data_IF_043152434008
#
_entry.id   IF_043152434008
#
_cell.length_a   1.000
_cell.length_b   1.000
_cell.length_c   1.000
_cell.angle_alpha   90.00
_cell.angle_beta   90.00
_cell.angle_gamma   90.00
#
_symmetry.space_group_name_H-M   'P 1'
#
loop_
_entity.id
_entity.type
_entity.pdbx_description
1 polymer ?
#
# COMPACT_ATOMS: atom_id res chain seq x y z
N UNK A 1 5.96 14.41 6.33
CA UNK A 1 7.11 13.47 6.83
C UNK A 1 8.07 13.37 5.14
N UNK A 2 7.55 12.76 4.29
CA UNK A 2 8.25 12.45 3.14
C UNK A 2 8.51 13.19 2.39
N UNK A 3 8.00 14.49 2.19
CA UNK A 3 8.82 15.24 1.36
C UNK A 3 9.36 16.17 1.70
N UNK A 4 9.03 16.60 2.45
CA UNK A 4 10.11 17.37 3.81
C UNK A 4 11.68 16.57 4.05
N UNK A 5 11.87 15.30 3.80
CA UNK A 5 12.52 14.52 4.34
C UNK A 5 13.68 14.42 3.24
N UNK A 6 12.68 14.18 2.12
CA UNK A 6 13.07 12.93 0.75
C UNK A 6 12.90 14.05 -0.76
N UNK A 7 12.73 15.45 -0.55
CA UNK A 7 12.29 16.26 -1.58
C UNK A 7 13.50 16.15 -2.86
N UNK A 8 14.73 16.27 -2.38
CA UNK A 8 16.09 16.19 -2.96
C UNK A 8 16.91 14.47 -3.47
N UNK A 9 16.09 13.57 -2.53
CA UNK A 9 15.92 12.21 -3.23
C UNK A 9 15.31 12.10 -4.34
N UNK A 10 13.37 12.68 -4.42
CA UNK A 10 12.60 12.20 -5.25
C UNK A 10 13.09 12.99 -6.54
N UNK A 11 14.03 14.13 -6.28
CA UNK A 11 14.65 15.07 -7.49
C UNK A 11 15.93 14.35 -8.10
N UNK A 12 16.08 13.67 -7.08
CA UNK A 12 17.68 12.76 -8.12
C UNK A 12 17.09 12.06 -9.04
N UNK A 13 15.98 11.08 -8.64
CA UNK A 13 15.39 10.14 -9.00
C UNK A 13 14.81 10.66 -10.60
N UNK A 14 14.05 11.71 -10.18
CA UNK A 14 13.26 12.25 -11.90
C UNK A 14 14.59 12.78 -12.59
N UNK A 15 16.10 13.18 -11.97
CA UNK A 15 16.78 13.06 -13.58
C UNK A 15 17.50 12.06 -13.99
N UNK A 16 17.52 10.69 -13.04
CA UNK A 16 17.40 9.47 -13.71
C UNK A 16 16.38 9.02 -14.93
N UNK A 17 14.98 9.23 -14.52
CA UNK A 17 13.81 9.16 -15.22
C UNK A 17 13.76 9.81 -16.17
N UNK A 18 14.52 11.30 -16.69
CA UNK A 18 14.90 12.22 -17.78
C UNK A 18 15.94 11.48 -18.78
N UNK A 19 17.37 10.69 -18.06
CA UNK A 19 17.87 9.76 -18.68
C UNK A 19 17.56 8.67 -18.90
N UNK A 20 16.92 8.24 -18.13
CA UNK A 20 16.30 6.81 -18.56
C UNK A 20 15.34 7.41 -20.35
N UNK A 21 14.19 8.09 -20.07
CA UNK A 21 13.74 8.25 -21.28
C UNK A 21 14.31 8.54 -22.47
N UNK A 22 15.04 9.34 -22.46
CA UNK A 22 16.31 10.25 -23.39
C UNK A 22 17.46 8.89 -24.03
N UNK A 23 17.68 7.57 -23.08
CA UNK A 23 18.39 6.62 -23.56
C UNK A 23 17.54 5.56 -24.84
N UNK A 24 16.34 6.05 -23.64
CA UNK A 24 15.30 4.96 -24.49
C UNK A 24 14.75 5.24 -26.31
N UNK A 25 14.57 6.70 -25.95
CA UNK A 25 14.12 7.45 -27.27
C UNK A 25 15.46 7.42 -28.39
N UNK A 26 16.68 7.37 -27.84
CA UNK A 26 18.14 7.62 -28.73
C UNK A 26 18.18 5.87 -29.52
N UNK A 27 18.06 5.27 -28.09
CA UNK A 27 17.50 3.58 -28.71
C UNK A 27 16.66 3.48 -29.44
N UNK A 28 15.98 3.34 -29.45
CA UNK A 28 14.70 3.38 -30.51
C UNK A 28 14.82 4.19 -32.02
N UNK A 29 14.64 5.80 -32.03
CA UNK A 29 15.02 6.38 -32.91
C UNK A 29 15.97 6.15 -34.11
N UNK A 30 16.90 5.94 -33.17
CA UNK A 30 18.89 5.80 -33.69
C UNK A 30 18.87 3.99 -34.17
N UNK A 31 18.12 3.11 -33.99
CA UNK A 31 18.33 1.84 -34.41
C UNK A 31 19.05 1.97 -35.96
N UNK A 32 19.94 1.16 -36.31
CA UNK A 32 20.43 0.92 -37.81
C UNK A 32 20.80 2.33 -38.19
N UNK A 33 20.93 3.87 -37.40
CA UNK A 33 21.65 5.12 -37.73
C UNK A 33 22.89 5.16 -36.57
N UNK A 34 22.86 4.50 -35.39
CA UNK A 34 24.16 4.22 -34.59
C UNK A 34 25.16 2.91 -34.85
N UNK A 35 26.36 3.17 -34.72
CA UNK A 35 27.76 2.34 -34.41
C UNK A 35 26.67 1.10 -33.78
N UNK A 36 26.91 -0.26 -33.63
CA UNK A 36 26.24 -1.58 -33.10
C UNK A 36 26.86 -1.29 -31.53
N UNK A 37 28.29 -1.25 -30.91
CA UNK A 37 28.53 -0.75 -29.85
C UNK A 37 28.43 0.61 -29.47
N UNK A 38 27.82 1.47 -29.83
CA UNK A 38 27.06 2.95 -29.44
C UNK A 38 25.88 2.72 -29.07
N UNK A 39 24.86 1.75 -30.03
CA UNK A 39 23.93 1.43 -29.60
C UNK A 39 23.23 0.69 -28.33
N UNK A 40 24.52 -0.65 -28.20
CA UNK A 40 24.65 -1.19 -26.65
C UNK A 40 24.78 -0.06 -25.59
N UNK A 41 25.89 0.61 -25.79
CA UNK A 41 25.90 1.54 -24.86
C UNK A 41 24.91 1.89 -24.05
N UNK A 42 24.25 2.71 -25.23
CA UNK A 42 22.88 3.57 -24.80
C UNK A 42 22.01 2.69 -23.82
N UNK A 43 21.80 1.67 -24.41
CA UNK A 43 20.78 0.28 -23.65
C UNK A 43 21.12 0.15 -22.47
N UNK A 44 23.10 0.20 -21.93
CA UNK A 44 23.38 -0.08 -20.65
C UNK A 44 23.07 1.25 -19.99
N UNK A 45 23.52 2.42 -20.66
CA UNK A 45 22.65 3.78 -20.17
C UNK A 45 21.28 3.58 -19.21
N UNK A 46 20.22 3.69 -20.26
CA UNK A 46 18.93 3.35 -19.86
C UNK A 46 18.85 2.06 -18.54
N UNK A 47 19.53 1.01 -18.50
CA UNK A 47 19.53 -0.06 -17.64
C UNK A 47 19.77 0.31 -16.22
N UNK A 48 20.86 1.20 -16.19
CA UNK A 48 21.39 1.79 -15.30
C UNK A 48 20.62 2.78 -14.70
N UNK A 49 19.89 3.59 -15.38
CA UNK A 49 19.48 4.92 -14.90
C UNK A 49 17.87 4.68 -14.06
N UNK A 50 17.35 3.33 -14.89
CA UNK A 50 16.00 2.68 -14.53
C UNK A 50 16.61 1.94 -12.99
N UNK A 51 17.73 1.73 -12.90
CA UNK A 51 18.09 0.36 -11.62
C UNK A 51 18.10 1.73 -10.78
N UNK A 52 18.68 3.01 -11.05
CA UNK A 52 19.24 3.88 -9.63
C UNK A 52 17.56 4.16 -9.31
N UNK A 53 16.38 4.15 -10.17
CA UNK A 53 14.92 4.77 -9.82
C UNK A 53 15.09 4.00 -9.41
N UNK A 54 15.18 2.35 -9.69
CA UNK A 54 14.48 1.48 -8.18
C UNK A 54 14.81 1.66 -6.71
N UNK A 55 16.55 1.92 -6.67
CA UNK A 55 17.50 2.19 -5.82
C UNK A 55 16.90 3.23 -4.58
N UNK A 56 16.64 4.65 -5.81
CA UNK A 56 16.42 5.41 -5.06
C UNK A 56 14.35 5.44 -4.05
N UNK A 57 13.76 4.97 -4.81
CA UNK A 57 12.37 5.14 -4.78
C UNK A 57 12.28 3.81 -3.45
N UNK A 58 13.33 2.91 -3.19
CA UNK A 58 13.15 1.83 -2.54
C UNK A 58 13.79 2.07 -1.01
N UNK A 59 14.77 2.67 -1.21
CA UNK A 59 14.60 3.98 0.16
C UNK A 59 13.81 4.42 0.63
N UNK A 60 12.92 5.41 0.16
CA UNK A 60 11.96 5.88 0.50
C UNK A 60 10.91 4.93 0.84
N UNK A 61 10.47 3.89 -0.06
CA UNK A 61 9.72 3.34 0.30
C UNK A 61 9.34 2.28 1.71
N UNK A 62 11.19 1.69 2.06
CA UNK A 62 11.62 1.24 2.64
C UNK A 62 11.82 2.19 4.29
N UNK A 63 11.75 3.32 4.23
CA UNK A 63 11.74 4.01 4.99
C UNK A 63 10.35 4.33 5.66
N UNK A 64 9.03 3.60 4.92
CA UNK A 64 7.78 4.12 5.23
C UNK A 64 7.19 2.99 6.73
N UNK A 65 8.33 1.73 6.03
CA UNK A 65 7.80 -0.11 6.73
C UNK A 65 9.23 0.15 8.48
N UNK A 66 10.41 1.14 8.03
CA UNK A 66 11.41 0.65 9.57
C UNK A 66 12.33 1.91 9.27
N UNK A 67 11.76 3.57 9.83
CA UNK A 67 12.65 4.24 9.29
C UNK A 67 14.12 4.63 10.41
N UNK A 68 14.44 3.01 11.14
CA UNK A 68 15.52 2.88 11.90
C UNK A 68 15.85 4.04 12.74
N UNK A 69 17.17 4.74 12.15
CA UNK A 69 17.92 5.40 13.70
C UNK A 69 17.28 6.84 13.10
N UNK A 70 16.69 7.10 11.89
CA UNK A 70 15.87 8.32 11.61
C UNK A 70 14.94 8.89 13.04
N UNK A 71 14.34 8.10 13.40
CA UNK A 71 13.69 8.32 14.39
C UNK A 71 14.34 9.36 15.36
N UNK A 72 15.59 9.18 15.89
CA UNK A 72 16.33 9.91 16.57
C UNK A 72 17.02 11.04 16.15
N UNK A 73 17.45 10.87 15.19
CA UNK A 73 18.48 11.52 14.17
C UNK A 73 17.53 12.56 13.08
N UNK A 74 16.70 12.45 12.29
CA UNK A 74 16.06 12.80 11.97
C UNK A 74 16.96 13.08 10.52
N UNK A 75 18.39 12.53 10.22
CA UNK A 75 19.26 12.80 9.46
C UNK A 75 18.43 11.91 7.85
N UNK A 76 18.74 12.54 6.55
CA UNK A 76 18.51 12.80 5.74
C UNK A 76 19.44 11.26 4.92
N UNK A 77 20.15 10.59 5.44
CA UNK A 77 20.91 9.42 4.91
C UNK A 77 20.60 8.07 6.35
N UNK A 78 20.22 8.53 7.47
CA UNK A 78 19.68 6.90 8.10
C UNK A 78 18.07 6.96 7.63
N UNK A 79 17.58 8.10 7.20
CA UNK A 79 16.10 7.40 6.30
C UNK A 79 16.56 7.00 5.47
N UNK A 80 17.32 7.32 4.47
CA UNK A 80 17.49 6.91 3.23
C UNK A 80 17.65 5.10 2.72
N UNK A 81 18.56 4.78 3.76
CA UNK A 81 19.37 3.68 4.20
C UNK A 81 19.35 3.14 5.30
N UNK A 82 17.60 3.01 5.30
CA UNK A 82 17.17 2.61 6.82
C UNK A 82 17.95 0.89 6.87
N UNK A 83 17.49 -0.12 7.79
CA UNK A 83 17.05 -1.18 7.72
C UNK A 83 16.28 -2.36 6.78
N UNK A 84 15.82 -1.85 5.79
CA UNK A 84 14.63 -2.49 4.64
C UNK A 84 15.39 -1.71 3.20
N UNK A 85 16.40 -0.87 3.44
CA UNK A 85 16.98 -0.36 2.19
C UNK A 85 17.46 -1.77 1.25
N UNK A 86 18.84 -2.43 1.90
CA UNK A 86 19.04 -3.14 1.13
C UNK A 86 18.51 -4.64 0.93
N UNK A 87 17.34 -4.95 1.95
CA UNK A 87 16.76 -6.56 1.46
C UNK A 87 15.63 -5.72 0.38
N UNK A 88 15.10 -4.81 0.32
CA UNK A 88 14.15 -4.43 -0.15
C UNK A 88 14.98 -4.26 -1.85
N UNK A 89 15.65 -3.24 -1.87
CA UNK A 89 16.62 -3.60 -3.18
C UNK A 89 16.91 -4.41 -4.21
N UNK A 90 17.28 -5.75 -2.99
CA UNK A 90 17.78 -7.14 -3.39
C UNK A 90 16.52 -7.26 -3.78
N UNK A 91 15.13 -7.48 -3.09
CA UNK A 91 13.99 -8.40 -3.63
C UNK A 91 13.18 -7.70 -5.45
N UNK A 92 13.44 -6.27 -5.23
CA UNK A 92 12.91 -5.37 -6.09
C UNK A 92 13.97 -5.54 -7.64
N UNK A 93 15.11 -5.73 -7.03
CA UNK A 93 15.82 -6.13 -8.37
C UNK A 93 15.27 -7.20 -8.64
N UNK A 94 15.50 -8.07 -8.17
CA UNK A 94 14.88 -9.49 -8.47
C UNK A 94 13.67 -9.84 -9.16
N UNK A 95 12.71 -9.19 -8.70
CA UNK A 95 11.27 -8.86 -9.24
C UNK A 95 10.96 -8.44 -10.65
N UNK A 96 12.26 -7.53 -10.34
CA UNK A 96 12.05 -6.69 -11.87
C UNK A 96 12.71 -7.98 -13.33
N UNK A 97 13.53 -8.53 -12.91
CA UNK A 97 14.29 -9.42 -13.27
C UNK A 97 13.69 -10.59 -13.72
N UNK A 98 12.96 -11.12 -12.78
CA UNK A 98 11.91 -12.82 -12.98
C UNK A 98 10.57 -11.98 -13.85
N UNK A 99 9.83 -10.68 -13.10
CA UNK A 99 8.83 -10.19 -14.25
C UNK A 99 9.24 -10.31 -15.57
N UNK A 100 10.26 -9.28 -15.85
CA UNK A 100 10.20 -8.98 -17.46
C UNK A 100 10.68 -10.49 -17.90
N UNK A 101 11.38 -11.43 -17.60
CA UNK A 101 11.70 -13.00 -18.06
C UNK A 101 10.39 -13.98 -18.09
N UNK A 102 9.57 -13.49 -17.29
CA UNK A 102 8.37 -13.97 -17.76
C UNK A 102 7.36 -13.38 -18.47
N UNK A 103 7.41 -12.04 -18.78
CA UNK A 103 6.76 -11.29 -20.00
C UNK A 103 7.16 -11.60 -21.12
N UNK A 104 8.82 -11.82 -20.95
CA UNK A 104 9.26 -11.88 -22.77
C UNK A 104 8.82 -13.59 -22.46
N UNK A 105 8.64 -14.46 -22.33
CA UNK A 105 8.37 -16.13 -22.36
C UNK A 105 7.28 -15.89 -23.13
N UNK A 106 5.93 -14.89 -21.92
CA UNK A 106 4.70 -14.98 -22.36
C UNK A 106 4.91 -13.91 -24.04
N UNK A 107 5.28 -13.21 -24.46
CA UNK A 107 5.45 -12.58 -25.82
C UNK A 107 5.95 -13.30 -26.74
N UNK A 108 6.87 -14.41 -26.11
CA UNK A 108 7.65 -14.94 -27.15
C UNK A 108 6.99 -16.17 -27.38
N UNK A 109 6.24 -16.78 -26.72
CA UNK A 109 5.45 -18.38 -26.98
C UNK A 109 4.38 -17.90 -28.33
N UNK A 110 3.86 -16.44 -27.65
CA UNK A 110 2.41 -16.27 -28.75
C UNK A 110 2.98 -15.80 -29.69
N UNK A 111 4.15 -14.57 -29.94
CA UNK A 111 4.33 -14.05 -31.34
C UNK A 111 5.76 -14.74 -32.23
N UNK A 112 6.33 -15.79 -31.62
CA UNK A 112 7.39 -15.81 -32.35
C UNK A 112 7.37 -17.42 -32.86
N UNK A 113 7.09 -17.47 -34.40
CA UNK A 113 6.69 -18.63 -35.04
C UNK A 113 8.30 -19.65 -34.92
N UNK A 114 9.51 -18.70 -35.50
CA UNK A 114 10.69 -19.76 -35.56
C UNK A 114 10.76 -19.99 -34.22
N UNK A 115 10.89 -21.28 -34.33
CA UNK A 115 10.96 -22.34 -32.96
C UNK A 115 12.84 -22.20 -32.59
N UNK A 116 13.89 -21.68 -33.39
CA UNK A 116 15.18 -22.37 -32.94
C UNK A 116 15.08 -19.92 -32.34
N UNK A 117 14.85 -19.03 -32.69
CA UNK A 117 14.76 -17.95 -32.12
C UNK A 117 13.57 -17.96 -31.08
N UNK A 118 12.83 -19.05 -31.21
CA UNK A 118 11.73 -19.22 -29.67
C UNK A 118 12.83 -19.60 -28.34
N UNK A 119 13.77 -20.91 -28.78
CA UNK A 119 14.45 -21.75 -28.12
C UNK A 119 15.87 -21.07 -27.67
N UNK A 120 16.16 -19.37 -28.34
CA UNK A 120 17.19 -18.70 -28.05
C UNK A 120 16.48 -17.85 -27.07
N UNK A 121 15.75 -17.77 -27.30
CA UNK A 121 14.70 -16.58 -26.12
C UNK A 121 14.58 -16.79 -24.98
N UNK A 122 14.30 -18.55 -24.59
CA UNK A 122 14.03 -19.24 -23.75
C UNK A 122 14.91 -19.24 -22.45
N UNK A 123 16.13 -19.93 -23.91
CA UNK A 123 17.42 -20.09 -23.07
C UNK A 123 18.07 -18.94 -22.17
N UNK A 124 18.05 -17.74 -23.16
CA UNK A 124 18.73 -16.26 -22.63
C UNK A 124 18.36 -16.02 -21.34
N UNK A 125 17.05 -15.84 -21.08
CA UNK A 125 15.90 -15.27 -20.33
C UNK A 125 15.63 -16.22 -18.67
N UNK A 126 16.39 -17.41 -19.17
CA UNK A 126 16.40 -18.38 -17.78
C UNK A 126 17.38 -18.26 -16.79
N UNK A 127 18.47 -17.73 -17.39
CA UNK A 127 19.46 -17.13 -16.26
C UNK A 127 19.00 -15.96 -15.59
N UNK A 128 18.59 -14.88 -16.34
CA UNK A 128 17.65 -13.92 -15.13
C UNK A 128 16.40 -13.94 -14.43
N UNK A 129 15.32 -14.85 -14.92
CA UNK A 129 14.76 -15.51 -14.06
C UNK A 129 14.82 -15.84 -12.67
N UNK A 130 15.78 -16.93 -12.79
CA UNK A 130 16.38 -17.78 -11.77
C UNK A 130 17.27 -16.77 -10.92
N UNK A 131 18.14 -16.02 -11.30
CA UNK A 131 18.78 -14.79 -10.61
C UNK A 131 17.61 -14.30 -9.62
N UNK A 132 16.61 -13.98 -10.41
CA UNK A 132 15.54 -12.80 -10.21
C UNK A 132 14.89 -13.64 -9.06
N UNK A 133 14.32 -14.52 -9.30
CA UNK A 133 13.75 -15.52 -8.23
C UNK A 133 15.06 -15.47 -6.89
N UNK A 134 16.19 -15.91 -6.74
CA UNK A 134 17.10 -16.36 -6.19
C UNK A 134 16.74 -14.45 -5.09
N UNK A 135 17.14 -13.57 -5.94
CA UNK A 135 17.29 -12.54 -5.21
C UNK A 135 16.10 -11.94 -4.60
N UNK A 136 14.88 -12.24 -5.21
CA UNK A 136 13.37 -12.27 -4.07
C UNK A 136 13.45 -12.77 -3.13
N UNK A 137 13.95 -14.34 -2.79
CA UNK A 137 14.26 -15.15 -1.79
C UNK A 137 15.35 -14.48 -0.68
N UNK A 138 16.00 -14.04 -0.83
CA UNK A 138 16.97 -13.37 -0.43
C UNK A 138 16.80 -12.02 0.00
N UNK A 139 16.15 -11.36 -0.77
CA UNK A 139 15.43 -9.76 -0.13
C UNK A 139 14.25 -10.23 0.67
N UNK A 140 13.44 -11.36 0.35
CA UNK A 140 12.11 -11.38 1.20
C UNK A 140 12.59 -12.14 2.65
N UNK A 141 13.89 -12.65 2.65
CA UNK A 141 14.13 -12.97 3.82
C UNK A 141 14.61 -11.91 5.06
N UNK A 142 15.49 -11.26 4.18
CA UNK A 142 15.82 -9.89 4.54
C UNK A 142 14.82 -9.30 5.27
N UNK A 143 13.36 -9.10 4.21
CA UNK A 143 12.88 -8.22 4.91
C UNK A 143 11.85 -8.33 5.68
N UNK A 144 12.12 -9.91 5.95
CA UNK A 144 11.08 -10.17 7.60
C UNK A 144 12.07 -10.39 8.68
N UNK A 145 13.28 -10.54 8.48
CA UNK A 145 14.41 -10.53 9.65
C UNK A 145 14.29 -8.95 10.28
N UNK A 146 14.33 -8.19 9.23
CA UNK A 146 14.45 -6.37 9.68
C UNK A 146 13.10 -5.89 9.83
N UNK A 147 12.35 -6.55 10.10
CA UNK A 147 10.73 -5.66 9.78
C UNK A 147 10.42 -5.44 11.27
N UNK A 148 9.74 -4.41 11.67
CA UNK A 148 9.91 -4.09 13.15
C UNK A 148 8.84 -5.22 14.26
N UNK A 149 8.89 -5.04 15.38
CA UNK A 149 8.46 -5.95 15.93
C UNK A 149 6.51 -6.18 16.04
N UNK A 150 5.98 -4.96 15.75
CA UNK A 150 4.35 -4.80 15.30
C UNK A 150 4.42 -5.75 14.31
N UNK A 151 4.74 -5.39 13.35
CA UNK A 151 4.55 -5.75 11.75
C UNK A 151 4.71 -6.98 11.78
N UNK A 152 5.67 -7.39 12.32
CA UNK A 152 5.96 -9.46 12.38
C UNK A 152 4.77 -9.99 13.45
N UNK A 153 4.15 -9.32 14.74
CA UNK A 153 3.07 -9.18 15.25
C UNK A 153 1.86 -9.20 14.45
N UNK A 154 1.71 -8.13 13.77
CA UNK A 154 0.53 -7.73 12.61
C UNK A 154 0.42 -9.53 11.55
N UNK A 155 1.29 -9.82 11.46
CA UNK A 155 1.60 -10.74 10.42
C UNK A 155 1.23 -11.98 11.07
N UNK A 156 1.62 -12.25 12.51
CA UNK A 156 0.60 -13.25 12.35
C UNK A 156 -0.47 -13.40 13.02
N UNK A 157 -0.99 -12.50 13.75
CA UNK A 157 -2.26 -11.90 14.90
C UNK A 157 -3.34 -12.31 12.94
N UNK A 158 -3.35 -11.44 12.11
CA UNK A 158 -4.56 -11.30 10.77
C UNK A 158 -4.35 -12.77 10.11
N UNK A 159 -5.25 -13.30 9.86
CA UNK A 159 -5.31 -14.34 9.53
C UNK A 159 -5.53 -15.12 8.35
N UNK A 160 -5.76 -13.79 7.58
CA UNK A 160 -5.41 -13.47 5.84
C UNK A 160 -3.93 -13.47 5.57
N UNK A 161 -2.96 -12.30 6.32
CA UNK A 161 -2.06 -12.25 6.12
C UNK A 161 -1.12 -14.12 6.10
N UNK A 162 -1.21 -14.91 7.62
CA UNK A 162 -0.93 -16.33 7.22
C UNK A 162 -1.08 -16.61 6.51
N UNK A 163 -2.38 -16.83 5.36
CA UNK A 163 -2.60 -17.51 4.09
C UNK A 163 -1.60 -16.75 2.85
N UNK A 164 -1.89 -15.46 2.88
CA UNK A 164 -0.87 -14.71 1.83
C UNK A 164 0.48 -15.26 2.13
N UNK A 165 1.03 -15.48 2.98
CA UNK A 165 2.05 -15.87 3.34
C UNK A 165 2.55 -17.04 2.81
N UNK A 166 1.67 -18.14 2.95
CA UNK A 166 1.45 -19.64 2.50
C UNK A 166 1.89 -19.53 1.03
N UNK A 167 0.86 -18.53 0.65
CA UNK A 167 0.55 -18.73 -0.71
C UNK A 167 1.79 -17.92 -1.58
N UNK A 168 2.06 -16.90 -0.79
CA UNK A 168 3.18 -16.63 -1.66
C UNK A 168 4.77 -17.62 -1.35
N UNK A 169 4.67 -18.36 -0.65
CA UNK A 169 6.07 -19.40 -0.75
C UNK A 169 5.57 -20.36 -1.66
N UNK A 170 4.57 -20.74 -1.56
CA UNK A 170 3.75 -21.62 -2.25
C UNK A 170 4.58 -21.69 -4.09
N UNK A 171 3.44 -19.83 -4.09
CA UNK A 171 3.97 -19.55 -5.51
C UNK A 171 5.03 -19.40 -6.00
N UNK A 172 6.18 -18.99 -4.68
CA UNK A 172 7.76 -19.09 -5.16
C UNK A 172 8.12 -20.33 -5.46
N UNK A 173 7.87 -21.50 -4.77
CA UNK A 173 8.02 -22.70 -4.90
C UNK A 173 8.07 -23.43 -6.27
N UNK A 174 6.56 -22.86 -6.70
CA UNK A 174 6.12 -23.79 -8.14
C UNK A 174 6.97 -22.62 -9.00
N UNK A 175 7.17 -21.57 -9.10
CA UNK A 175 7.58 -21.08 -10.25
C UNK A 175 8.88 -21.03 -10.28
N UNK A 176 9.71 -21.50 -9.09
CA UNK A 176 11.26 -22.22 -9.21
C UNK A 176 11.71 -23.40 -10.11
N UNK A 177 10.45 -24.28 -9.43
CA UNK A 177 10.35 -25.51 -10.14
C UNK A 177 10.12 -25.66 -11.48
N UNK A 178 8.54 -25.05 -12.00
CA UNK A 178 8.71 -24.64 -13.48
C UNK A 178 9.80 -23.83 -14.23
N UNK A 179 10.05 -22.96 -14.05
CA UNK A 179 11.47 -22.22 -14.09
C UNK A 179 12.53 -23.21 -14.57
N UNK A 180 12.91 -24.13 -13.54
CA UNK A 180 13.75 -24.80 -13.68
C UNK A 180 13.56 -26.61 -14.61
N UNK A 181 12.80 -27.12 -14.35
CA UNK A 181 12.04 -28.22 -15.80
C UNK A 181 11.62 -27.88 -16.68
N UNK A 182 11.04 -26.68 -17.25
CA UNK A 182 10.61 -25.91 -18.59
C UNK A 182 11.89 -24.96 -18.76
N UNK A 183 11.93 -23.98 -19.23
CA UNK A 183 13.16 -23.35 -20.14
C UNK A 183 14.40 -23.19 -19.87
N UNK A 184 14.91 -23.86 -18.60
CA UNK A 184 16.07 -23.97 -18.15
C UNK A 184 16.28 -25.13 -18.85
N UNK A 185 16.03 -26.38 -18.24
CA UNK A 185 16.50 -27.62 -18.48
C UNK A 185 15.61 -27.76 -20.06
N UNK A 186 14.69 -27.64 -20.28
CA UNK A 186 13.92 -28.11 -21.56
C UNK A 186 13.43 -26.67 -22.39
N UNK A 187 14.16 -25.92 -22.73
CA UNK A 187 13.80 -24.79 -23.72
C UNK A 187 13.03 -24.68 -25.02
N UNK A 188 13.08 -25.44 -25.45
CA UNK A 188 11.92 -25.82 -26.05
C UNK A 188 10.38 -26.16 -25.22
N UNK A 189 10.00 -27.22 -24.32
CA UNK A 189 8.95 -26.81 -23.92
C UNK A 189 7.85 -25.43 -23.54
N UNK A 190 8.85 -24.27 -24.09
CA UNK A 190 7.35 -22.95 -23.40
C UNK A 190 6.24 -22.66 -24.65
N UNK A 191 5.42 -23.71 -24.28
CA UNK A 191 3.59 -23.53 -24.79
C UNK A 191 3.70 -22.55 -24.47
N UNK A 192 2.47 -21.84 -24.75
CA UNK A 192 1.40 -20.79 -24.60
C UNK A 192 0.89 -20.55 -22.96
N UNK A 193 0.41 -21.88 -23.33
CA UNK A 193 -0.11 -22.43 -22.06
C UNK A 193 0.53 -22.55 -20.58
N UNK A 194 1.82 -22.81 -20.96
CA UNK A 194 2.84 -23.29 -20.02
C UNK A 194 3.57 -21.51 -19.64
N UNK A 195 3.31 -20.31 -20.35
CA UNK A 195 4.30 -19.36 -20.60
C UNK A 195 2.99 -18.50 -20.01
N UNK A 196 1.81 -18.63 -20.12
CA UNK A 196 0.30 -17.84 -19.46
C UNK A 196 0.61 -18.17 -17.94
N UNK A 197 0.26 -19.21 -17.42
CA UNK A 197 0.20 -20.10 -16.50
C UNK A 197 1.61 -19.44 -15.21
N UNK A 198 3.25 -19.56 -15.75
CA UNK A 198 4.23 -19.27 -15.38
C UNK A 198 4.04 -17.32 -15.12
N UNK A 199 3.34 -16.69 -15.93
CA UNK A 199 3.57 -15.50 -15.80
C UNK A 199 2.11 -15.03 -14.87
N UNK A 200 1.34 -15.67 -15.01
CA UNK A 200 0.13 -15.35 -13.47
C UNK A 200 0.70 -15.76 -12.47
N UNK A 201 1.38 -16.97 -12.34
CA UNK A 201 2.38 -17.34 -10.92
C UNK A 201 2.83 -15.83 -10.49
N UNK A 202 3.74 -15.56 -11.51
CA UNK A 202 4.66 -14.48 -10.85
C UNK A 202 3.94 -13.36 -10.76
N UNK A 203 3.11 -12.86 -11.68
CA UNK A 203 2.24 -12.13 -11.11
C UNK A 203 1.44 -12.20 -10.00
N UNK A 204 0.94 -12.99 -9.36
CA UNK A 204 0.15 -13.47 -8.19
C UNK A 204 1.16 -13.01 -6.66
N UNK A 205 2.55 -13.98 -6.95
CA UNK A 205 3.56 -13.88 -6.28
C UNK A 205 3.72 -12.83 -5.49
N UNK A 206 4.13 -11.51 -6.57
CA UNK A 206 4.45 -10.63 -6.63
C UNK A 206 3.58 -9.54 -6.08
N UNK A 207 2.16 -9.66 -6.79
CA UNK A 207 0.82 -8.22 -6.16
C UNK A 207 0.39 -9.21 -4.41
N UNK A 208 0.60 -10.67 -4.08
CA UNK A 208 0.44 -10.97 -2.64
C UNK A 208 1.28 -10.17 -1.85
N UNK A 209 2.67 -10.29 -2.20
CA UNK A 209 3.78 -9.75 -1.40
C UNK A 209 3.85 -8.14 -1.17
N UNK A 210 3.45 -7.37 -2.54
CA UNK A 210 2.64 -5.62 -2.00
C UNK A 210 1.26 -5.73 -1.37
N UNK A 211 0.97 -6.77 -1.25
CA UNK A 211 -0.15 -6.60 -0.42
C UNK A 211 0.32 -6.66 1.38
N UNK A 212 0.71 -7.99 1.46
CA UNK A 212 1.48 -8.14 2.69
C UNK A 212 1.98 -7.10 3.18
N UNK A 213 3.23 -6.71 2.59
CA UNK A 213 3.69 -5.45 2.38
C UNK A 213 3.32 -3.96 3.17
N UNK A 214 2.13 -3.99 2.37
CA UNK A 214 1.31 -2.62 2.85
C UNK A 214 0.70 -3.06 4.20
N UNK A 215 -0.32 -4.32 4.19
CA UNK A 215 -0.93 -4.88 5.29
C UNK A 215 -0.16 -4.31 6.90
N UNK A 216 1.08 -5.02 6.72
CA UNK A 216 1.85 -5.01 7.60
C UNK A 216 2.19 -3.55 8.24
N UNK A 217 2.22 -2.78 7.74
CA UNK A 217 2.64 -1.37 7.82
C UNK A 217 1.61 -0.90 8.97
N UNK A 218 0.62 -1.26 8.82
CA UNK A 218 -0.44 -0.59 9.62
C UNK A 218 -0.33 -0.77 10.79
N UNK A 219 -0.62 0.46 11.87
CA UNK A 219 -1.75 1.42 11.39
C UNK A 219 -0.93 2.94 10.60
N UNK A 220 -0.09 2.78 10.88
CA UNK A 220 1.22 3.64 9.91
C UNK A 220 1.28 3.88 8.57
N UNK A 221 1.45 5.27 7.91
CA UNK A 221 2.61 5.59 6.79
C UNK A 221 3.14 5.53 7.05
N UNK A 222 4.08 6.17 7.88
CA UNK A 222 5.50 6.01 8.54
C UNK A 222 5.69 5.49 9.72
N UNK A 223 6.19 4.44 10.28
CA UNK A 223 6.26 3.61 11.58
C UNK A 223 6.56 4.52 12.63
N UNK A 224 5.87 4.74 13.76
CA UNK A 224 5.69 5.43 14.85
C UNK A 224 5.44 7.22 14.57
N UNK A 225 5.47 7.50 13.42
CA UNK A 225 5.40 8.71 13.14
C UNK A 225 3.86 8.98 12.29
N UNK A 226 3.76 8.80 11.47
CA UNK A 226 2.46 9.11 10.78
C UNK A 226 1.57 7.86 10.51
N UNK A 227 0.31 8.18 11.17
CA UNK A 227 -0.54 7.13 10.92
C UNK A 227 -1.50 7.22 9.40
N UNK A 228 -2.52 6.01 9.72
CA UNK A 228 -2.76 6.18 8.59
C UNK A 228 -3.63 7.18 7.95
N UNK A 229 -4.26 7.96 8.68
CA UNK A 229 -5.28 9.50 8.77
C UNK A 229 -4.42 10.46 8.69
N UNK A 230 -2.94 10.14 8.09
CA UNK A 230 -1.98 10.83 8.01
C UNK A 230 -1.86 12.01 9.17
N UNK A 231 -2.29 11.86 10.52
CA UNK A 231 -1.63 12.62 11.91
C UNK A 231 -1.15 12.19 12.18
N UNK A 232 -0.01 12.87 13.13
CA UNK A 232 1.23 12.65 13.75
C UNK A 232 0.46 12.04 14.74
N UNK A 233 1.38 11.10 15.22
CA UNK A 233 1.19 10.10 16.11
C UNK A 233 1.05 11.10 17.46
N UNK A 234 2.41 12.21 17.85
CA UNK A 234 2.21 12.97 18.61
C UNK A 234 1.00 14.04 19.13
N UNK A 235 0.58 14.50 17.88
CA UNK A 235 -0.80 15.24 17.55
C UNK A 235 -1.98 14.75 18.07
N UNK A 236 -2.58 12.82 18.12
CA UNK A 236 -3.53 12.56 18.82
C UNK A 236 -4.34 13.16 20.23
N UNK A 237 -3.19 13.41 21.26
CA UNK A 237 -3.62 13.35 22.10
C UNK A 237 -4.09 15.32 22.55
N UNK A 238 -3.29 16.07 21.80
CA UNK A 238 -3.36 17.46 21.93
C UNK A 238 -5.28 17.62 21.11
N UNK A 239 -5.26 16.76 19.13
CA UNK A 239 -6.53 16.68 18.59
C UNK A 239 -7.44 16.52 19.44
N UNK A 240 -7.49 15.46 20.74
CA UNK A 240 -8.81 14.80 21.31
C UNK A 240 -9.30 15.76 22.44
N UNK A 241 -8.41 16.73 22.91
CA UNK A 241 -8.62 17.84 23.65
C UNK A 241 -8.88 19.46 23.06
N UNK A 242 -8.17 19.56 21.81
CA UNK A 242 -8.45 20.58 20.74
C UNK A 242 -9.98 20.35 20.23
N UNK A 243 -9.90 19.28 19.43
CA UNK A 243 -10.78 19.27 18.35
C UNK A 243 -9.84 19.13 17.00
N UNK A 244 -10.79 17.54 16.47
CA UNK A 244 -9.79 16.95 15.47
C UNK A 244 -10.50 18.43 13.92
N UNK A 245 -11.45 18.93 13.69
CA UNK A 245 -11.99 19.72 13.10
C UNK A 245 -11.20 21.08 13.45
N UNK A 246 -10.88 21.35 14.50
CA UNK A 246 -10.63 22.63 14.72
C UNK A 246 -8.95 22.86 14.24
N UNK A 247 -8.87 21.02 14.29
CA UNK A 247 -6.70 21.19 14.13
C UNK A 247 -6.48 20.85 12.85
N UNK A 248 -7.77 20.55 11.91
CA UNK A 248 -6.96 20.93 10.40
C UNK A 248 -7.50 22.10 10.36
N UNK A 249 -6.61 22.29 8.74
CA UNK A 249 -6.59 23.75 7.81
C UNK A 249 -8.19 23.34 7.54
N UNK A 250 -8.42 22.78 6.55
CA UNK A 250 -9.44 22.52 5.53
C UNK A 250 -11.04 22.45 6.22
N UNK A 251 -10.59 21.39 7.79
CA UNK A 251 -12.00 20.87 8.15
C UNK A 251 -12.19 22.19 9.07
N UNK A 252 -11.78 22.91 10.00
CA UNK A 252 -11.49 24.19 10.12
C UNK A 252 -12.43 25.39 9.23
N UNK A 253 -12.12 25.67 7.99
CA UNK A 253 -12.22 25.94 7.45
C UNK A 253 -13.55 26.01 6.83
N UNK A 254 -13.86 24.82 6.44
CA UNK A 254 -15.37 24.44 6.46
C UNK A 254 -16.38 24.43 7.51
N UNK A 255 -16.05 24.55 8.56
CA UNK A 255 -16.75 24.67 9.81
C UNK A 255 -16.98 26.36 10.08
N UNK A 256 -16.27 26.89 9.87
CA UNK A 256 -16.09 28.66 9.73
C UNK A 256 -17.20 29.06 8.61
N UNK A 257 -17.38 28.21 7.65
CA UNK A 257 -18.44 28.76 6.56
C UNK A 257 -19.54 28.22 6.47
N UNK A 258 -19.73 26.95 6.83
CA UNK A 258 -20.70 26.33 7.04
C UNK A 258 -21.26 26.58 8.08
N UNK A 259 -21.26 26.56 8.93
CA UNK A 259 -21.99 26.37 10.37
C UNK A 259 -20.88 27.58 11.02
N UNK A 260 -21.09 28.94 10.91
CA UNK A 260 -20.47 29.98 12.05
C UNK A 260 -21.33 29.76 13.32
N UNK A 261 -22.08 29.86 13.67
CA UNK A 261 -22.88 29.15 14.49
C UNK A 261 -22.58 28.79 15.36
N UNK A 262 -21.65 27.27 15.10
CA UNK A 262 -20.61 26.70 16.01
C UNK A 262 -19.42 27.19 16.29
N UNK A 263 -18.95 28.36 15.79
CA UNK A 263 -17.97 28.93 16.04
C UNK A 263 -18.03 30.97 17.39
N UNK A 264 -17.15 30.17 18.07
CA UNK A 264 -17.04 30.98 19.37
C UNK A 264 -15.72 31.63 19.34
N UNK A 265 -15.52 32.93 19.32
CA UNK A 265 -14.32 33.59 19.61
C UNK A 265 -13.11 33.01 18.72
N UNK A 266 -13.85 32.91 17.72
CA UNK A 266 -12.94 31.89 16.68
C UNK A 266 -12.31 30.67 16.88
N UNK A 267 -13.09 30.17 17.77
CA UNK A 267 -12.58 28.85 17.58
C UNK A 267 -14.13 27.81 17.34
N UNK A 268 -13.99 26.38 17.17
CA UNK A 268 -15.23 25.53 16.99
C UNK A 268 -15.48 25.15 18.33
N UNK A 269 -16.78 25.17 18.78
CA UNK A 269 -17.54 25.38 19.94
C UNK A 269 -18.05 23.93 20.28
N UNK A 270 -17.85 22.76 20.30
CA UNK A 270 -18.27 21.01 20.56
C UNK A 270 -19.49 20.82 20.81
N UNK A 271 -20.15 21.64 21.79
CA UNK A 271 -21.30 21.52 22.44
C UNK A 271 -22.15 22.05 21.37
N UNK A 272 -22.03 23.34 20.62
CA UNK A 272 -22.83 23.93 19.98
C UNK A 272 -22.72 23.13 18.44
N UNK A 273 -21.94 22.15 18.24
CA UNK A 273 -21.53 21.16 16.88
C UNK A 273 -23.11 20.15 17.36
N UNK A 274 -23.09 19.82 18.64
CA UNK A 274 -24.66 18.84 18.76
C UNK A 274 -25.63 19.47 18.65
N UNK A 275 -25.97 20.65 19.08
CA UNK A 275 -27.07 21.26 19.24
C UNK A 275 -27.22 21.85 17.55
N UNK A 276 -26.60 21.56 16.64
CA UNK A 276 -27.00 21.41 14.95
C UNK A 276 -28.69 20.55 14.81
N UNK A 277 -29.11 20.90 13.82
CA UNK A 277 -30.14 20.51 13.07
C UNK A 277 -29.24 18.93 12.39
N UNK A 278 -30.03 17.52 12.80
CA UNK A 278 -29.64 16.59 12.15
C UNK A 278 -28.86 16.22 11.17
N UNK A 279 -29.10 16.89 9.79
CA UNK A 279 -28.94 17.40 8.75
C UNK A 279 -27.73 18.03 8.48
N UNK A 280 -27.44 18.75 9.62
CA UNK A 280 -25.91 19.52 9.19
C UNK A 280 -24.93 18.76 10.80
N UNK A 281 -25.22 17.63 11.39
CA UNK A 281 -24.83 17.29 12.23
C UNK A 281 -24.17 16.15 11.46
N UNK A 282 -24.80 15.51 10.49
CA UNK A 282 -24.63 14.20 9.61
C UNK A 282 -23.67 14.91 8.61
N UNK A 283 -23.54 15.86 7.94
CA UNK A 283 -22.80 17.25 7.01
C UNK A 283 -21.46 16.74 7.68
N UNK A 284 -21.21 17.15 8.95
CA UNK A 284 -20.36 17.66 9.65
C UNK A 284 -19.63 16.09 9.95
N UNK A 285 -20.22 15.05 10.19
CA UNK A 285 -19.65 14.10 10.47
C UNK A 285 -18.92 13.49 9.02
N UNK A 286 -20.21 13.51 7.99
CA UNK A 286 -19.44 13.44 7.08
C UNK A 286 -17.85 13.65 6.20
N UNK A 287 -17.93 14.98 6.92
CA UNK A 287 -16.58 15.71 6.57
C UNK A 287 -15.27 15.27 7.59
N UNK A 288 -15.50 14.83 8.92
CA UNK A 288 -15.02 14.12 9.69
C UNK A 288 -14.66 12.39 9.04
N UNK A 289 -15.61 11.52 8.47
CA UNK A 289 -15.27 10.15 7.83
C UNK A 289 -14.35 10.56 7.09
N UNK A 290 -14.69 11.77 6.01
CA UNK A 290 -13.90 11.96 4.56
C UNK A 290 -11.92 12.18 4.91
N UNK A 291 -12.28 12.92 6.01
CA UNK A 291 -10.90 12.89 6.61
C UNK A 291 -9.97 12.50 7.66
N UNK A 292 -10.96 11.53 8.37
CA UNK A 292 -10.03 10.86 9.35
C UNK A 292 -10.67 9.06 8.57
N UNK A 293 -11.51 8.66 8.17
CA UNK A 293 -12.00 7.30 7.96
C UNK A 293 -11.51 7.30 6.66
N UNK A 294 -11.41 8.00 5.61
CA UNK A 294 -11.50 7.92 4.24
C UNK A 294 -10.12 7.68 3.13
N UNK A 295 -9.14 7.95 3.94
CA UNK A 295 -7.76 7.53 3.90
C UNK A 295 -7.57 5.46 3.92
N UNK A 296 -8.45 5.40 4.55
CA UNK A 296 -8.63 3.80 4.34
C UNK A 296 -10.05 2.89 3.98
N UNK A 297 -11.10 3.69 4.36
CA UNK A 297 -12.03 3.33 4.24
C UNK A 297 -13.05 3.75 2.78
N UNK A 298 -13.64 3.40 2.12
CA UNK A 298 -14.87 3.63 1.26
C UNK A 298 -15.92 3.56 2.26
N UNK A 299 -17.32 4.65 1.89
CA UNK A 299 -18.18 4.83 2.81
C UNK A 299 -19.18 3.48 3.13
N UNK A 300 -20.13 3.59 1.59
CA UNK A 300 -21.08 2.76 1.73
C UNK A 300 -20.42 1.40 1.48
N UNK A 301 -20.18 1.48 0.08
CA UNK A 301 -19.46 0.36 -0.77
C UNK A 301 -17.70 0.18 -1.34
N UNK A 302 -17.32 -0.72 -1.89
CA UNK A 302 -16.42 -0.77 -2.62
C UNK A 302 -15.03 -1.57 -1.76
N UNK A 303 -13.80 -0.91 -2.26
CA UNK A 303 -12.44 -1.62 -1.73
C UNK A 303 -12.51 -1.01 0.07
N UNK A 304 -12.96 -2.23 1.16
CA UNK A 304 -12.58 -1.90 2.40
C UNK A 304 -13.60 -0.62 2.70
N UNK A 305 -15.26 -1.29 2.34
CA UNK A 305 -15.90 -0.21 3.02
C UNK A 305 -16.23 -0.29 4.31
N UNK A 306 -16.59 0.53 4.68
CA UNK A 306 -16.97 1.34 6.35
C UNK A 306 -18.09 0.42 6.67
N UNK A 307 -19.64 0.55 5.36
CA UNK A 307 -20.78 0.44 5.60
C UNK A 307 -20.87 -0.97 6.22
N UNK A 308 -20.33 -2.58 5.52
CA UNK A 308 -19.99 -3.37 5.59
C UNK A 308 -19.69 -4.08 7.70
N UNK A 309 -18.76 -2.97 7.97
CA UNK A 309 -18.54 -3.28 9.44
C UNK A 309 -19.66 -2.86 9.95
N UNK A 310 -20.31 -2.17 9.68
CA UNK A 310 -21.42 -1.05 10.83
C UNK A 310 -22.57 -2.45 10.78
N UNK A 311 -22.71 -3.70 10.20
CA UNK A 311 -24.01 -4.43 10.15
C UNK A 311 -24.57 -4.45 11.93
N UNK A 312 -25.81 -4.33 12.10
CA UNK A 312 -25.82 -4.51 13.79
C UNK A 312 -25.73 -4.37 14.72
N UNK A 313 -25.16 -2.55 14.72
CA UNK A 313 -24.21 -2.05 15.52
C UNK A 313 -25.40 -0.63 15.92
N UNK A 314 -25.80 -0.44 17.54
CA UNK A 314 -26.02 0.52 17.65
C UNK A 314 -25.60 1.60 17.78
N UNK A 315 -25.97 3.05 17.99
CA UNK A 315 -25.34 4.30 18.00
C UNK A 315 -24.50 4.35 19.38
N UNK A 316 -24.65 3.55 20.00
CA UNK A 316 -23.87 3.72 21.28
C UNK A 316 -22.54 2.30 20.98
N UNK A 317 -22.64 1.70 20.21
CA UNK A 317 -21.92 0.41 19.82
C UNK A 317 -20.78 1.17 18.81
N UNK A 318 -21.17 2.34 17.94
CA UNK A 318 -20.87 2.97 17.11
C UNK A 318 -19.57 4.03 17.69
N UNK A 319 -20.29 4.55 18.90
CA UNK A 319 -19.66 5.49 19.39
C UNK A 319 -18.44 4.75 20.68
N UNK A 320 -19.05 3.87 20.88
CA UNK A 320 -17.46 2.85 21.52
C UNK A 320 -16.69 2.69 20.37
N UNK A 321 -17.01 2.09 19.39
CA UNK A 321 -15.83 1.74 18.77
C UNK A 321 -15.01 2.95 18.18
N UNK A 322 -16.01 4.17 18.09
CA UNK A 322 -14.82 4.91 17.34
C UNK A 322 -13.80 5.47 18.79
N UNK A 323 -14.53 5.67 19.65
CA UNK A 323 -13.50 5.98 20.38
C UNK A 323 -12.29 5.33 21.22
N UNK A 324 -12.79 3.96 20.55
CA UNK A 324 -11.22 2.71 20.60
C UNK A 324 -11.36 1.93 19.71
N UNK A 325 -11.21 2.81 18.66
CA UNK A 325 -10.27 1.99 17.13
C UNK A 325 -9.41 1.46 17.15
N UNK A 326 -8.83 1.60 17.65
CA UNK A 326 -6.79 0.85 17.62
C UNK A 326 -6.92 -0.06 18.83
N UNK A 327 -8.11 -0.30 20.11
CA UNK A 327 -8.28 -1.24 20.41
C UNK A 327 -8.81 -2.02 19.94
N UNK A 328 -9.67 -2.10 19.45
CA UNK A 328 -10.59 -3.07 18.62
C UNK A 328 -10.38 -3.68 17.52
N UNK A 329 -9.48 -3.06 16.71
CA UNK A 329 -8.90 -3.34 15.19
C UNK A 329 -7.20 -2.65 15.85
N UNK A 330 -6.35 -3.41 16.07
CA UNK A 330 -4.66 -2.84 16.46
C UNK A 330 -4.57 -2.70 15.43
N UNK A 331 -4.18 -2.59 14.06
CA UNK A 331 -4.16 -1.73 13.15
C UNK A 331 -4.82 -0.79 12.32
N UNK A 332 -5.99 -0.51 13.04
CA UNK A 332 -6.61 1.07 12.97
C UNK A 332 -5.99 2.27 13.78
N UNK A 333 -5.56 3.73 13.21
CA UNK A 333 -5.31 4.75 13.58
C UNK A 333 -6.13 5.16 15.35
N UNK A 334 -5.88 5.43 16.57
CA UNK A 334 -6.75 5.92 17.31
C UNK A 334 -7.29 6.67 17.06
N UNK A 335 -8.17 7.20 17.42
CA UNK A 335 -9.36 8.58 17.11
C UNK A 335 -8.58 9.45 17.73
N UNK A 336 -8.85 10.35 16.75
CA UNK A 336 -8.23 11.73 16.96
C UNK A 336 -9.08 12.77 17.45
N UNK A 337 -10.35 12.20 17.09
CA UNK A 337 -11.48 13.85 17.64
C UNK A 337 -11.67 14.22 19.05
N UNK A 338 -12.57 14.76 19.32
CA UNK A 338 -13.78 14.63 20.86
C UNK A 338 -14.46 13.62 20.58
N UNK A 339 -15.21 13.37 22.14
CA UNK A 339 -16.00 12.82 22.34
C UNK A 339 -17.36 13.19 21.49
N UNK A 340 -17.36 14.31 21.50
CA UNK A 340 -18.76 15.08 20.75
C UNK A 340 -18.13 15.02 19.47
N UNK A 341 -17.42 14.98 18.69
CA UNK A 341 -16.72 15.01 17.35
C UNK A 341 -16.99 13.34 17.16
N UNK A 342 -16.66 12.63 17.77
CA UNK A 342 -17.14 10.95 17.85
C UNK A 342 -18.60 10.94 17.70
N UNK A 343 -19.72 11.53 17.73
CA UNK A 343 -21.07 11.11 17.95
C UNK A 343 -21.67 12.04 16.78
N UNK A 344 -21.04 12.88 16.07
CA UNK A 344 -21.29 13.57 15.17
C UNK A 344 -20.98 12.59 13.81
N UNK A 345 -20.33 11.74 13.85
CA UNK A 345 -19.68 10.61 13.40
C UNK A 345 -20.39 9.64 13.35
N UNK A 346 -21.18 9.16 13.99
CA UNK A 346 -22.06 8.17 14.20
C UNK A 346 -23.21 8.31 13.41
N UNK A 347 -23.71 9.98 13.75
CA UNK A 347 -24.62 10.58 13.08
C UNK A 347 -24.66 10.25 11.24
N UNK A 348 -23.46 10.17 10.75
CA UNK A 348 -23.14 10.16 9.55
C UNK A 348 -22.61 8.31 9.00
N UNK A 349 -22.45 8.12 10.30
CA UNK A 349 -22.24 6.00 9.68
C UNK A 349 -23.32 5.76 9.77
N UNK A 350 -24.84 6.07 10.34
CA UNK A 350 -26.04 5.36 10.88
C UNK A 350 -26.20 5.59 9.02
N UNK A 351 -26.59 6.54 8.23
CA UNK A 351 -26.64 6.94 7.10
C UNK A 351 -26.26 6.18 5.92
N UNK A 352 -25.40 5.51 6.27
CA UNK A 352 -24.25 4.80 5.72
C UNK A 352 -24.38 2.97 5.91
N UNK A 353 -25.28 2.73 6.99
CA UNK A 353 -25.28 1.70 7.67
C UNK A 353 -26.02 0.79 6.88
N UNK A 354 -25.78 -0.51 6.35
CA UNK A 354 -26.75 -1.41 5.71
C UNK A 354 -27.64 -1.85 6.62
N UNK A 355 -28.77 -2.22 6.08
CA UNK A 355 -30.21 -3.22 7.02
C UNK A 355 -29.39 -3.88 7.44
N UNK A 356 -30.32 -4.42 8.82
CA UNK A 356 -29.60 -5.96 9.45
C UNK A 356 -29.98 -6.71 8.31
N UNK A 357 -28.59 -7.99 8.04
CA UNK A 357 -29.37 -8.66 7.10
C UNK A 357 -30.77 -9.98 7.42
N UNK A 358 -31.78 -9.79 6.75
CA UNK A 358 -32.58 -10.58 7.14
C UNK A 358 -32.46 -12.60 7.02
N UNK A 359 -33.20 -12.99 8.00
CA UNK A 359 -32.76 -14.29 8.02
C UNK A 359 -31.70 -14.85 9.18
N UNK A 360 -31.23 -13.77 9.74
CA UNK A 360 -29.86 -13.97 10.81
C UNK A 360 -31.13 -13.72 12.04
N UNK A 361 -31.17 -14.97 13.08
CA UNK A 361 -31.78 -14.88 14.23
C UNK A 361 -33.20 -14.64 13.93
N UNK A 362 -34.06 -14.99 13.20
CA UNK A 362 -35.50 -14.91 13.15
C UNK A 362 -35.91 -14.98 14.19
N UNK A 363 -35.94 -15.65 15.16
CA UNK A 363 -36.63 -16.02 16.84
C UNK A 363 -36.49 -14.36 17.36
N UNK A 364 -35.21 -13.78 17.29
CA UNK A 364 -34.75 -12.57 17.87
C UNK A 364 -35.02 -11.42 17.31
N UNK A 365 -35.40 -11.41 15.75
CA UNK A 365 -36.21 -10.13 14.56
C UNK A 365 -37.43 -10.19 15.57
N UNK A 366 -38.12 -11.31 15.71
CA UNK A 366 -39.65 -11.22 16.15
C UNK A 366 -39.74 -10.67 17.88
N UNK A 367 -38.86 -11.26 18.47
CA UNK A 367 -38.24 -10.28 19.97
C UNK A 367 -38.15 -8.94 19.78
N UNK A 368 -37.36 -9.01 19.43
CA UNK A 368 -37.39 -7.34 19.01
C UNK A 368 -38.20 -6.46 18.57
N UNK A 369 -39.36 -7.20 17.30
CA UNK A 369 -40.26 -6.38 16.97
C UNK A 369 -41.37 -6.19 17.92
N UNK A 370 -41.20 -6.53 18.98
CA UNK A 370 -42.11 -6.89 20.22
C UNK A 370 -41.93 -5.63 20.99
N UNK A 371 -43.17 -4.89 21.30
CA UNK A 371 -42.41 -3.29 22.10
C UNK A 371 -42.24 -3.58 23.50
#
# INVERSE_FOLDING_TARGET
VLIRNFVFGWAIEWVFFVIELSAAFIFYYYWGKLKPKTHVQVAWVYALAAWISLVLITGITGFMLHPGRWLETHNFWHGLLNPQFIPQTISRTGGALLLTSLYVYLHASLTIKDAALRDLIAKRSARPALLGAVLITLGGIGWYVFMPESARLALQAAAVLNVFTALIFALTVAVFFLLYIGPYRNPGWLSPGFAVTLFLFGMAAFSTGEFIREAVRKPYIVYNVVLGNQVLQDEVAKLRETGYLEGGRWTRAYIAEKFPQAVVDGKIDEAKLLELPQEDRIAVGQVIFQHHCNNCHAAKEGYSAAGPLLFSRSPEMLESMILHLHESHYFMPPWSGTPEEAKLLVDYLETIAPERPKGMFPQLEELEATP
#
